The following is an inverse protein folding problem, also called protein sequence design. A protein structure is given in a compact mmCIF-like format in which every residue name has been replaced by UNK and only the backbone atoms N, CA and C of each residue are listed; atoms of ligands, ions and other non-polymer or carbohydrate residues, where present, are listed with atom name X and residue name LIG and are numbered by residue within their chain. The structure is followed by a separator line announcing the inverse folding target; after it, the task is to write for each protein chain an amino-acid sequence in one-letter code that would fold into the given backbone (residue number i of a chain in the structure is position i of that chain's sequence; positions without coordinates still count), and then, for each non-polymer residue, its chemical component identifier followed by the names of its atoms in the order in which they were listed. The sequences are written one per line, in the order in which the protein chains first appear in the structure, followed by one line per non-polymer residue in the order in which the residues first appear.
data_IF_836846909931
#
_entry.id   IF_836846909931
#
_cell.length_a   1.000
_cell.length_b   1.000
_cell.length_c   1.000
_cell.angle_alpha   90.00
_cell.angle_beta   90.00
_cell.angle_gamma   90.00
#
_symmetry.space_group_name_H-M   'P 1'
#
loop_
_entity.id
_entity.type
_entity.pdbx_description
1 polymer ?
#
# COMPACT_ATOMS: atom_id res chain seq x y z
N UNK A 1 10.23 -8.07 -64.63
CA UNK A 1 10.78 -8.71 -64.14
C UNK A 1 11.74 -8.32 -63.69
N UNK A 2 11.66 -8.36 -62.46
CA UNK A 2 12.86 -8.29 -61.27
C UNK A 2 13.91 -7.53 -61.30
N UNK A 3 14.65 -6.48 -60.46
CA UNK A 3 15.79 -6.03 -60.87
C UNK A 3 16.00 -6.89 -59.44
N UNK A 4 17.42 -7.17 -59.87
CA UNK A 4 18.39 -7.67 -58.70
C UNK A 4 19.11 -6.86 -57.88
N UNK A 5 19.02 -6.22 -56.39
CA UNK A 5 19.64 -5.63 -55.83
C UNK A 5 20.30 -6.73 -54.31
N UNK A 6 21.69 -6.52 -54.45
CA UNK A 6 22.79 -7.44 -54.27
C UNK A 6 22.60 -7.32 -52.21
N UNK A 7 22.95 -8.41 -51.38
CA UNK A 7 22.76 -8.58 -50.63
C UNK A 7 23.56 -7.82 -49.53
N UNK A 8 23.02 -6.45 -48.81
CA UNK A 8 23.73 -5.82 -47.79
C UNK A 8 24.40 -6.60 -46.30
N UNK A 9 25.39 -7.33 -46.50
CA UNK A 9 26.43 -7.48 -45.32
C UNK A 9 26.84 -6.19 -44.45
N UNK A 10 25.66 -6.51 -43.57
CA UNK A 10 25.65 -5.56 -42.51
C UNK A 10 25.40 -6.47 -40.86
N UNK A 11 26.70 -7.26 -40.71
CA UNK A 11 26.94 -7.88 -39.63
C UNK A 11 26.38 -6.99 -38.53
N UNK A 12 25.09 -7.14 -37.77
CA UNK A 12 24.95 -6.47 -36.26
C UNK A 12 26.16 -6.84 -35.59
N UNK A 13 26.99 -6.00 -35.60
CA UNK A 13 28.35 -6.04 -34.07
C UNK A 13 27.15 -5.74 -33.15
N UNK A 14 27.05 -7.10 -32.25
CA UNK A 14 26.07 -6.76 -30.81
C UNK A 14 27.15 -5.32 -30.16
N UNK A 15 26.76 -4.98 -29.57
CA UNK A 15 27.54 -4.04 -28.61
C UNK A 15 27.70 -4.57 -27.40
N UNK A 16 28.80 -5.37 -27.58
CA UNK A 16 29.65 -5.98 -26.81
C UNK A 16 30.25 -5.23 -24.84
N UNK A 17 30.14 -3.75 -25.59
CA UNK A 17 30.72 -2.70 -24.48
C UNK A 17 28.89 -2.50 -23.73
N UNK A 18 27.97 -2.51 -23.96
CA UNK A 18 27.12 -1.90 -23.13
C UNK A 18 26.65 -3.00 -21.66
N UNK A 19 27.40 -3.84 -21.47
CA UNK A 19 27.51 -5.42 -20.38
C UNK A 19 28.78 -5.08 -19.96
N UNK A 20 29.75 -4.51 -19.74
CA UNK A 20 31.02 -4.66 -18.95
C UNK A 20 29.82 -3.77 -17.53
N UNK A 21 30.47 -4.37 -16.63
CA UNK A 21 30.41 -4.33 -15.09
C UNK A 21 28.78 -4.16 -14.61
N UNK A 22 28.08 -4.60 -15.57
CA UNK A 22 26.27 -4.81 -14.79
C UNK A 22 25.94 -6.19 -14.18
N UNK A 23 25.67 -6.02 -12.88
CA UNK A 23 25.04 -7.07 -12.46
C UNK A 23 23.73 -7.90 -12.50
N UNK A 24 23.81 -8.66 -13.39
CA UNK A 24 22.33 -9.23 -13.96
C UNK A 24 21.75 -9.95 -12.37
N UNK A 25 20.61 -10.28 -12.52
CA UNK A 25 19.85 -11.33 -11.83
C UNK A 25 20.19 -12.54 -11.71
N UNK A 26 20.45 -13.53 -11.00
CA UNK A 26 20.50 -14.80 -11.21
C UNK A 26 19.97 -15.62 -10.72
N UNK A 27 19.58 -16.62 -10.81
CA UNK A 27 18.68 -17.79 -10.64
C UNK A 27 20.17 -18.98 -10.27
N UNK A 28 19.68 -19.90 -8.89
CA UNK A 28 20.30 -20.96 -8.14
C UNK A 28 19.48 -22.46 -8.87
N UNK A 29 18.89 -22.50 -9.90
CA UNK A 29 18.51 -23.75 -10.75
C UNK A 29 18.91 -23.77 -12.16
N UNK A 30 19.40 -24.98 -12.46
CA UNK A 30 19.94 -25.49 -13.69
C UNK A 30 19.21 -25.82 -14.99
N UNK A 31 18.13 -26.67 -14.27
CA UNK A 31 16.95 -27.08 -15.06
C UNK A 31 16.17 -25.53 -15.67
N UNK A 32 15.92 -24.25 -15.09
CA UNK A 32 15.31 -23.20 -15.67
C UNK A 32 15.54 -23.30 -17.50
N UNK A 33 16.91 -22.80 -17.51
CA UNK A 33 17.47 -22.77 -19.35
C UNK A 33 17.08 -23.81 -19.72
N UNK A 34 16.59 -25.04 -19.62
CA UNK A 34 16.36 -26.32 -20.27
C UNK A 34 15.21 -26.16 -20.56
N UNK A 35 14.38 -25.30 -19.84
CA UNK A 35 12.15 -25.76 -19.99
C UNK A 35 12.20 -25.06 -21.41
N UNK A 36 11.26 -25.63 -21.92
CA UNK A 36 10.59 -25.19 -23.36
C UNK A 36 10.04 -23.41 -23.11
N UNK A 37 9.42 -23.52 -21.73
CA UNK A 37 8.13 -22.76 -21.27
C UNK A 37 9.01 -22.70 -19.90
N UNK A 38 8.39 -21.42 -19.06
CA UNK A 38 8.65 -21.69 -17.67
C UNK A 38 6.85 -20.56 -17.22
N UNK A 39 6.19 -21.05 -16.79
CA UNK A 39 5.15 -20.90 -16.36
C UNK A 39 5.21 -19.71 -14.65
N UNK A 40 5.03 -18.27 -14.76
CA UNK A 40 5.01 -17.88 -13.12
C UNK A 40 3.73 -17.76 -12.72
N UNK A 41 2.84 -18.68 -12.26
CA UNK A 41 1.59 -19.40 -12.01
C UNK A 41 0.89 -18.64 -11.69
N UNK A 42 1.57 -18.33 -10.07
CA UNK A 42 0.88 -16.57 -9.18
C UNK A 42 0.78 -15.34 -9.70
N UNK A 43 1.58 -15.30 -10.79
CA UNK A 43 1.25 -13.90 -11.38
C UNK A 43 0.58 -14.03 -12.58
N UNK A 44 -0.04 -15.17 -12.95
CA UNK A 44 -0.37 -15.25 -14.18
C UNK A 44 0.54 -14.57 -15.26
N UNK A 45 1.85 -15.02 -15.44
CA UNK A 45 2.68 -14.46 -16.52
C UNK A 45 3.21 -16.09 -16.79
N UNK A 46 4.23 -15.99 -18.29
CA UNK A 46 4.79 -17.29 -19.13
C UNK A 46 5.42 -16.60 -20.07
N UNK A 47 6.73 -17.41 -19.95
CA UNK A 47 7.60 -17.40 -21.38
C UNK A 47 6.82 -16.59 -22.79
N UNK A 48 6.12 -17.64 -22.75
CA UNK A 48 5.70 -18.05 -24.78
C UNK A 48 4.33 -16.70 -24.44
N UNK A 49 3.52 -16.76 -23.01
CA UNK A 49 2.66 -16.10 -23.34
C UNK A 49 2.47 -14.53 -23.21
N UNK A 50 3.87 -14.12 -22.82
CA UNK A 50 4.26 -12.85 -22.42
C UNK A 50 6.24 -12.35 -22.84
N UNK A 51 6.40 -11.11 -23.69
CA UNK A 51 7.26 -10.48 -23.64
C UNK A 51 8.07 -10.14 -22.53
N UNK A 52 8.41 -11.15 -22.12
CA UNK A 52 8.74 -10.58 -20.44
C UNK A 52 10.17 -9.34 -20.43
N UNK A 53 11.34 -9.07 -21.30
CA UNK A 53 12.35 -8.61 -21.65
C UNK A 53 11.59 -7.23 -22.03
N UNK A 54 10.54 -7.23 -22.72
CA UNK A 54 10.27 -5.43 -23.03
C UNK A 54 9.08 -5.59 -21.79
N UNK A 55 8.62 -5.99 -21.44
CA UNK A 55 7.49 -5.74 -19.93
C UNK A 55 8.35 -5.09 -18.95
N UNK A 56 9.36 -5.75 -18.09
CA UNK A 56 10.41 -5.69 -17.25
C UNK A 56 11.58 -5.28 -17.45
N UNK A 57 12.29 -5.77 -18.72
CA UNK A 57 13.75 -5.76 -18.60
C UNK A 57 14.42 -3.88 -18.22
N UNK A 58 13.39 -3.00 -17.80
CA UNK A 58 14.10 -1.83 -17.26
C UNK A 58 13.60 -1.38 -15.63
N UNK A 59 13.38 -2.39 -15.37
CA UNK A 59 13.04 -2.46 -13.80
C UNK A 59 14.32 -2.31 -13.07
N UNK A 60 14.43 -0.91 -12.54
CA UNK A 60 16.09 -1.10 -11.26
C UNK A 60 15.24 -1.11 -9.54
N UNK A 61 13.98 -1.10 -9.63
CA UNK A 61 13.73 -1.50 -7.58
C UNK A 61 12.32 -1.55 -7.72
N UNK A 62 12.44 -2.71 -6.98
CA UNK A 62 11.37 -3.61 -6.69
C UNK A 62 10.80 -3.41 -4.98
N UNK A 63 9.79 -3.14 -4.75
CA UNK A 63 8.95 -2.75 -3.74
C UNK A 63 8.06 -3.92 -3.71
N UNK A 64 8.11 -4.33 -2.38
CA UNK A 64 7.15 -5.72 -1.99
C UNK A 64 6.56 -5.34 -0.51
N UNK A 65 5.66 -5.66 0.03
CA UNK A 65 4.63 -5.35 0.92
C UNK A 65 3.42 -6.19 0.89
N UNK A 66 2.35 -6.54 2.08
CA UNK A 66 1.62 -7.64 2.28
C UNK A 66 0.31 -7.31 1.68
N UNK A 67 0.11 -6.16 1.90
CA UNK A 67 -1.54 -6.25 1.19
C UNK A 67 -1.61 -5.31 -0.08
N UNK A 68 -2.02 -6.50 -0.74
CA UNK A 68 -2.56 -5.48 -2.12
C UNK A 68 -2.75 -4.26 -2.40
N UNK A 69 -3.96 -3.62 -1.38
CA UNK A 69 -4.51 -2.18 -1.13
C UNK A 69 -3.04 -1.36 -1.10
N UNK A 70 -2.04 -1.75 -0.18
CA UNK A 70 -1.07 -1.05 0.21
C UNK A 70 0.08 -0.97 -0.75
N UNK A 71 -0.37 -1.92 -1.59
CA UNK A 71 0.90 -1.73 -2.92
C UNK A 71 0.61 -0.99 -4.10
N UNK A 72 -0.83 -1.18 -3.96
CA UNK A 72 -1.39 0.03 -5.11
C UNK A 72 -1.15 1.46 -4.95
N UNK A 73 -1.45 1.83 -3.34
CA UNK A 73 -1.20 2.68 -3.02
C UNK A 73 0.31 3.49 -2.79
N UNK A 74 1.04 2.62 -2.97
CA UNK A 74 2.61 2.59 -3.47
C UNK A 74 2.64 2.92 -4.61
N UNK A 75 1.84 2.50 -5.73
CA UNK A 75 2.49 2.24 -6.85
C UNK A 75 1.81 3.57 -7.46
N UNK A 76 0.38 4.00 -6.86
CA UNK A 76 -0.04 5.41 -7.70
C UNK A 76 0.81 6.49 -6.50
N UNK A 77 1.76 6.23 -5.44
CA UNK A 77 2.30 7.71 -4.46
C UNK A 77 3.60 7.87 -5.77
N UNK A 78 4.35 6.50 -6.06
CA UNK A 78 5.63 6.69 -6.89
C UNK A 78 5.13 7.13 -8.02
N UNK A 79 4.07 6.93 -8.80
CA UNK A 79 3.52 7.50 -9.72
C UNK A 79 3.54 9.20 -9.84
N UNK A 80 3.15 9.43 -8.88
CA UNK A 80 3.18 10.89 -8.48
C UNK A 80 4.43 11.36 -8.25
N UNK A 81 5.10 10.99 -7.40
CA UNK A 81 6.78 11.56 -6.90
C UNK A 81 7.73 11.32 -8.05
N UNK A 82 7.64 10.90 -9.09
CA UNK A 82 8.10 10.53 -10.10
C UNK A 82 7.84 11.43 -11.44
N UNK A 83 5.96 12.13 -11.45
CA UNK A 83 5.69 12.86 -12.06
C UNK A 83 5.57 12.25 -13.72
N UNK A 84 4.98 11.08 -13.48
CA UNK A 84 4.32 10.92 -14.66
C UNK A 84 2.74 10.56 -14.82
N UNK A 85 1.96 11.39 -13.69
CA UNK A 85 0.38 11.64 -13.66
C UNK A 85 0.22 12.48 -15.37
N UNK A 86 1.01 13.37 -15.80
CA UNK A 86 0.72 13.84 -16.96
C UNK A 86 1.08 13.18 -17.97
N UNK A 87 1.64 11.50 -17.98
CA UNK A 87 1.35 10.49 -19.19
C UNK A 87 -0.15 10.30 -19.71
N UNK A 88 -0.93 10.29 -18.13
CA UNK A 88 -2.09 10.00 -18.43
C UNK A 88 -2.42 8.14 -18.65
N UNK A 89 -1.52 7.54 -18.40
CA UNK A 89 -1.60 5.81 -18.24
C UNK A 89 -1.90 5.75 -16.67
N UNK A 90 -3.04 5.03 -16.99
CA UNK A 90 -3.53 4.35 -15.71
C UNK A 90 -3.04 3.11 -15.49
N UNK A 91 -2.68 3.24 -13.82
CA UNK A 91 -2.05 2.01 -13.26
C UNK A 91 -2.85 1.25 -13.42
N UNK A 92 -2.21 -0.29 -13.75
CA UNK A 92 -3.10 -1.33 -14.01
C UNK A 92 -2.57 -2.54 -13.47
N UNK A 93 -3.22 -3.55 -12.53
CA UNK A 93 -2.75 -4.88 -11.89
C UNK A 93 -2.18 -5.96 -13.23
N UNK A 94 -0.85 -5.93 -13.25
CA UNK A 94 -0.22 -6.64 -13.75
C UNK A 94 -0.58 -8.37 -14.14
N UNK A 95 -0.86 -8.49 -12.89
CA UNK A 95 -1.79 -9.85 -12.60
C UNK A 95 -3.17 -9.99 -12.26
N UNK A 96 -4.07 -8.93 -12.93
CA UNK A 96 -5.23 -9.13 -12.71
C UNK A 96 -5.85 -10.53 -13.07
N UNK A 97 -5.53 -11.29 -13.87
CA UNK A 97 -6.14 -12.36 -14.33
C UNK A 97 -5.91 -13.43 -12.74
N UNK A 98 -5.28 -13.43 -11.76
CA UNK A 98 -5.21 -14.07 -10.81
C UNK A 98 -5.48 -13.22 -9.03
N UNK A 99 -6.35 -13.56 -7.93
CA UNK A 99 -6.30 -13.14 -6.86
C UNK A 99 -5.37 -13.29 -6.04
N UNK A 100 -4.34 -13.63 -6.45
CA UNK A 100 -2.75 -14.39 -5.08
C UNK A 100 -2.18 -13.24 -4.91
N UNK A 101 -1.52 -12.66 -6.16
CA UNK A 101 -0.60 -11.23 -5.78
C UNK A 101 -1.18 -10.12 -6.83
N UNK A 102 -1.05 -8.96 -6.25
CA UNK A 102 -0.99 -7.59 -7.21
C UNK A 102 0.54 -7.40 -8.13
N UNK A 103 0.40 -6.82 -8.82
CA UNK A 103 1.93 -5.97 -9.51
C UNK A 103 1.50 -4.59 -10.34
N UNK A 104 2.15 -3.57 -9.81
CA UNK A 104 2.18 -2.50 -10.58
C UNK A 104 3.57 -2.26 -10.68
N UNK A 105 3.32 -1.44 -12.40
CA UNK A 105 4.69 -0.94 -12.76
C UNK A 105 4.70 0.63 -12.57
N UNK A 106 5.61 1.13 -12.45
CA UNK A 106 5.44 2.80 -12.84
C UNK A 106 7.24 2.96 -13.12
N UNK A 107 7.47 3.30 -14.78
CA UNK A 107 9.07 3.00 -14.88
C UNK A 107 10.02 2.06 -14.37
N UNK A 108 10.75 2.42 -14.27
CA UNK A 108 12.02 1.28 -13.68
C UNK A 108 11.48 1.13 -12.31
N UNK A 109 9.97 1.12 -11.49
CA UNK A 109 9.40 0.80 -10.29
C UNK A 109 8.95 -0.20 -10.41
N UNK A 110 9.07 -0.94 -9.64
CA UNK A 110 8.10 -2.55 -9.68
C UNK A 110 7.58 -2.62 -8.34
N UNK A 111 5.81 -2.76 -8.19
CA UNK A 111 5.53 -2.62 -6.59
C UNK A 111 4.75 -4.28 -6.36
N UNK A 112 4.75 -4.92 -5.86
CA UNK A 112 4.21 -6.13 -5.45
C UNK A 112 3.77 -6.44 -4.58
N UNK A 113 2.48 -7.21 -3.95
CA UNK A 113 2.08 -7.92 -3.22
C UNK A 113 2.22 -9.02 -2.48
N UNK A 114 2.48 -9.96 -1.59
CA UNK A 114 2.68 -10.82 -1.07
C UNK A 114 2.19 -11.37 0.11
N UNK A 115 1.27 -10.96 0.35
CA UNK A 115 0.42 -11.16 1.70
C UNK A 115 1.31 -11.87 2.99
N UNK A 116 0.92 -13.07 3.82
CA UNK A 116 1.79 -12.42 5.04
C UNK A 116 2.24 -14.18 5.37
N UNK A 117 3.51 -14.11 5.78
CA UNK A 117 4.20 -15.22 6.42
C UNK A 117 5.47 -15.63 5.56
N UNK A 118 6.15 -16.35 6.02
CA UNK A 118 7.21 -16.83 4.63
C UNK A 118 6.97 -17.66 4.21
N UNK A 119 6.18 -18.32 4.00
CA UNK A 119 4.91 -19.49 2.70
C UNK A 119 5.12 -18.53 1.96
N UNK A 120 4.02 -17.52 2.23
CA UNK A 120 3.43 -16.50 0.78
C UNK A 120 4.41 -15.66 0.06
N UNK A 121 5.49 -15.33 1.00
CA UNK A 121 6.80 -14.09 0.08
C UNK A 121 7.27 -14.80 -0.29
N UNK A 122 7.38 -16.79 0.19
CA UNK A 122 8.88 -17.24 -0.84
C UNK A 122 8.06 -17.34 -2.20
N UNK A 123 7.01 -17.79 -1.93
CA UNK A 123 6.56 -18.19 -3.65
C UNK A 123 6.38 -16.93 -4.19
N UNK A 124 5.65 -15.49 -3.84
CA UNK A 124 6.20 -14.29 -4.61
C UNK A 124 7.79 -14.01 -5.29
N UNK A 125 8.71 -14.13 -4.31
CA UNK A 125 10.07 -14.12 -4.63
C UNK A 125 10.22 -15.07 -5.60
N UNK A 126 10.31 -16.81 -5.39
CA UNK A 126 10.68 -17.32 -6.21
C UNK A 126 10.29 -16.85 -8.04
N UNK A 127 9.19 -16.71 -7.83
CA UNK A 127 8.44 -16.28 -9.76
C UNK A 127 9.13 -14.62 -9.72
N UNK A 128 9.20 -14.25 -8.82
CA UNK A 128 9.74 -12.95 -8.64
C UNK A 128 11.10 -12.41 -9.41
N UNK A 129 11.75 -13.30 -8.92
CA UNK A 129 13.61 -13.79 -9.27
C UNK A 129 13.56 -13.75 -10.73
N UNK A 130 12.58 -15.08 -11.13
CA UNK A 130 12.70 -15.87 -12.56
C UNK A 130 12.22 -14.51 -13.35
N UNK A 131 11.14 -14.17 -13.25
CA UNK A 131 10.51 -13.26 -13.89
C UNK A 131 11.75 -11.87 -14.20
N UNK A 132 12.60 -11.65 -13.50
CA UNK A 132 13.90 -10.62 -13.51
C UNK A 132 14.80 -11.34 -13.99
N UNK A 133 15.14 -12.55 -13.84
CA UNK A 133 16.17 -13.26 -15.00
C UNK A 133 15.67 -13.60 -16.23
N UNK A 134 14.78 -13.71 -16.12
CA UNK A 134 14.18 -13.57 -17.94
C UNK A 134 13.86 -12.48 -18.85
N UNK A 135 13.69 -11.84 -17.61
CA UNK A 135 13.46 -9.98 -18.77
C UNK A 135 15.04 -9.59 -18.70
N UNK A 136 16.07 -10.32 -18.30
CA UNK A 136 17.14 -9.71 -18.20
C UNK A 136 17.56 -8.38 -17.32
N UNK A 137 16.95 -8.36 -16.29
CA UNK A 137 17.40 -7.48 -15.85
C UNK A 137 18.32 -7.42 -14.81
N UNK A 138 19.16 -6.29 -14.69
CA UNK A 138 20.44 -6.18 -14.01
C UNK A 138 20.08 -4.85 -12.94
N UNK A 139 21.33 -4.87 -12.06
CA UNK A 139 21.83 -3.81 -10.95
C UNK A 139 20.55 -3.18 -10.34
N UNK A 140 19.58 -4.15 -9.98
CA UNK A 140 18.16 -4.13 -9.44
C UNK A 140 18.39 -4.48 -7.75
N UNK A 141 17.43 -3.45 -7.11
CA UNK A 141 17.53 -3.14 -5.25
C UNK A 141 15.89 -3.45 -5.08
N UNK A 142 15.98 -4.86 -4.32
CA UNK A 142 14.34 -5.13 -3.69
C UNK A 142 14.39 -4.58 -2.46
N UNK A 143 13.49 -3.94 -1.90
CA UNK A 143 12.77 -3.38 -0.71
C UNK A 143 11.90 -4.27 -0.21
N UNK A 144 11.53 -4.57 0.75
CA UNK A 144 10.12 -4.77 1.80
C UNK A 144 10.04 -3.97 2.81
N UNK A 145 8.78 -3.29 1.98
CA UNK A 145 7.93 -2.62 3.23
C UNK A 145 7.08 -2.90 3.92
N UNK A 146 6.75 -2.90 5.03
CA UNK A 146 5.56 -3.34 6.29
C UNK A 146 5.49 -2.89 7.29
N UNK A 147 5.16 -3.66 8.54
CA UNK A 147 4.00 -3.43 9.61
C UNK A 147 4.74 -4.15 10.40
N UNK A 148 5.33 -3.49 11.53
CA UNK A 148 5.99 -4.75 12.80
C UNK A 148 5.27 -4.09 14.49
N UNK A 149 5.43 -5.18 15.25
CA UNK A 149 5.60 -4.51 16.39
C UNK A 149 7.04 -4.56 17.19
N UNK A 150 7.44 -3.49 17.62
CA UNK A 150 8.74 -2.47 18.08
C UNK A 150 8.65 -3.36 19.58
N UNK A 151 9.93 -3.19 19.84
CA UNK A 151 10.35 -3.56 21.15
C UNK A 151 11.31 -2.10 21.54
N UNK A 152 10.70 -1.79 23.01
CA UNK A 152 11.31 -0.46 23.76
C UNK A 152 11.53 0.41 22.83
N UNK A 153 10.65 0.46 21.74
CA UNK A 153 10.81 2.19 21.02
C UNK A 153 9.24 2.50 20.42
N UNK A 154 8.98 3.65 20.00
CA UNK A 154 7.94 4.66 20.23
C UNK A 154 6.93 3.82 18.98
N UNK A 155 5.26 3.80 19.16
CA UNK A 155 4.86 3.07 18.24
C UNK A 155 5.13 4.29 16.73
N UNK A 156 4.87 4.30 15.46
CA UNK A 156 5.73 4.51 14.25
C UNK A 156 7.24 5.10 13.99
N UNK A 157 7.78 4.30 15.12
CA UNK A 157 9.03 4.41 14.54
C UNK A 157 9.63 3.78 13.53
N UNK A 158 10.41 3.69 12.57
CA UNK A 158 10.85 3.38 11.28
C UNK A 158 12.19 2.87 11.27
N UNK A 159 12.03 1.06 11.32
CA UNK A 159 13.33 0.22 11.80
C UNK A 159 13.62 -0.33 10.34
N UNK A 160 15.07 -0.21 9.71
CA UNK A 160 15.60 -0.61 8.78
C UNK A 160 16.45 -1.43 9.24
N UNK A 161 16.14 -2.70 8.86
CA UNK A 161 16.76 -3.78 8.98
C UNK A 161 18.21 -4.07 8.68
N UNK A 162 19.43 -4.24 9.36
CA UNK A 162 20.76 -4.90 9.14
C UNK A 162 20.77 -6.17 9.06
N UNK A 163 19.99 -6.68 10.07
CA UNK A 163 19.98 -8.81 10.24
C UNK A 163 18.80 -8.89 10.50
N UNK A 164 18.11 -10.02 9.74
CA UNK A 164 16.99 -10.78 9.73
C UNK A 164 17.19 -11.91 10.82
N UNK A 165 16.41 -11.84 12.11
CA UNK A 165 16.83 -13.13 13.19
C UNK A 165 15.63 -13.87 13.34
N UNK A 166 16.30 -15.18 13.19
CA UNK A 166 15.36 -16.23 13.94
C UNK A 166 14.22 -15.97 15.31
N UNK A 167 13.35 -17.01 15.61
CA UNK A 167 12.51 -16.68 17.29
C UNK A 167 14.07 -17.47 18.19
N UNK A 168 15.25 -17.28 17.90
CA UNK A 168 16.33 -17.90 18.97
C UNK A 168 17.64 -16.95 18.79
N UNK A 169 17.09 -15.44 17.46
CA UNK A 169 18.16 -14.15 17.70
C UNK A 169 19.05 -14.55 16.97
N UNK A 170 19.13 -15.75 16.02
CA UNK A 170 20.27 -16.05 15.24
C UNK A 170 19.69 -15.84 13.81
N UNK A 171 21.05 -15.08 13.14
CA UNK A 171 20.86 -14.74 11.66
C UNK A 171 21.04 -15.79 10.66
N UNK A 172 19.77 -16.56 10.60
CA UNK A 172 19.43 -17.44 9.92
C UNK A 172 17.81 -17.89 9.71
N UNK A 173 17.60 -18.64 8.27
CA UNK A 173 16.57 -19.21 8.03
C UNK A 173 16.56 -20.84 7.52
N UNK A 174 15.94 -21.19 8.30
CA UNK A 174 16.23 -22.93 8.08
C UNK A 174 14.75 -23.40 7.34
N UNK A 175 14.90 -24.03 6.27
CA UNK A 175 14.51 -24.66 5.04
C UNK A 175 14.43 -26.42 4.48
N UNK A 176 13.38 -26.99 4.80
CA UNK A 176 13.02 -27.92 4.63
C UNK A 176 13.54 -28.20 2.79
N UNK A 177 14.33 -28.85 2.51
CA UNK A 177 14.16 -29.44 1.28
C UNK A 177 14.52 -30.73 1.10
N UNK A 178 13.35 -31.41 0.78
CA UNK A 178 13.32 -32.50 0.40
C UNK A 178 12.74 -33.09 1.87
N UNK A 179 13.38 -33.74 2.56
CA UNK A 179 13.44 -34.62 3.78
C UNK A 179 15.19 -34.03 4.80
N UNK A 180 15.74 -33.12 4.08
CA UNK A 180 16.72 -32.33 5.09
C UNK A 180 16.61 -30.81 5.12
N UNK A 181 16.62 -30.67 6.76
CA UNK A 181 16.83 -29.26 6.66
C UNK A 181 18.07 -28.41 6.66
N UNK A 182 17.67 -27.49 5.55
CA UNK A 182 18.92 -26.27 5.12
C UNK A 182 18.88 -25.13 5.60
N UNK A 183 19.99 -24.87 6.40
CA UNK A 183 20.18 -23.28 6.95
C UNK A 183 20.90 -22.34 6.15
N UNK A 184 20.22 -21.54 5.75
CA UNK A 184 20.79 -20.05 5.17
C UNK A 184 20.94 -19.15 5.77
N UNK A 185 22.39 -17.77 5.50
CA UNK A 185 22.20 -16.94 6.40
C UNK A 185 21.10 -16.09 5.53
N UNK A 186 20.71 -14.91 6.55
CA UNK A 186 19.65 -13.88 6.48
C UNK A 186 20.23 -12.56 6.89
N UNK A 187 21.65 -12.51 6.19
CA UNK A 187 22.60 -10.83 5.70
C UNK A 187 21.82 -10.09 4.77
N UNK A 188 21.60 -8.75 5.42
CA UNK A 188 20.69 -7.65 4.74
C UNK A 188 22.23 -6.98 3.90
N UNK A 189 22.09 -6.14 3.22
CA UNK A 189 23.41 -5.05 2.50
C UNK A 189 23.14 -3.91 3.59
N UNK A 190 24.38 -3.80 4.27
CA UNK A 190 24.96 -3.52 5.51
C UNK A 190 24.54 -1.45 4.48
N UNK A 191 25.30 -1.45 3.86
CA UNK A 191 25.71 -0.09 2.86
C UNK A 191 24.45 0.70 2.33
N UNK A 192 22.93 -0.42 1.86
CA UNK A 192 21.95 -0.26 1.71
C UNK A 192 21.24 0.56 2.65
N UNK A 193 21.52 -0.06 4.13
CA UNK A 193 21.00 0.18 5.02
C UNK A 193 21.66 1.28 5.68
N UNK A 194 22.40 1.85 5.91
CA UNK A 194 23.33 2.98 5.76
C UNK A 194 22.86 3.90 5.04
N UNK A 195 22.74 3.64 4.04
CA UNK A 195 22.05 4.64 2.57
C UNK A 195 20.79 4.81 2.98
N UNK A 196 19.54 4.49 3.13
CA UNK A 196 17.72 4.60 3.33
C UNK A 196 18.23 5.52 5.19
N UNK A 197 19.16 4.93 5.92
CA UNK A 197 19.56 5.53 7.46
C UNK A 197 19.66 7.39 6.77
N UNK A 198 20.59 7.14 5.72
CA UNK A 198 20.98 8.78 5.39
C UNK A 198 19.73 9.54 4.66
N UNK A 199 18.58 8.98 3.72
CA UNK A 199 17.81 9.39 3.38
C UNK A 199 17.40 9.79 4.51
N UNK A 200 16.46 8.93 5.33
CA UNK A 200 15.40 8.85 6.60
C UNK A 200 15.76 10.04 7.36
N UNK A 201 16.87 10.95 7.56
CA UNK A 201 17.60 12.10 7.98
C UNK A 201 17.10 13.62 7.35
N UNK A 202 16.76 13.32 6.26
CA UNK A 202 15.73 14.49 5.45
C UNK A 202 14.49 14.71 5.40
N UNK A 203 14.20 13.81 6.33
CA UNK A 203 12.57 13.27 6.41
C UNK A 203 12.37 14.11 7.87
N UNK A 204 11.84 15.31 8.17
CA UNK A 204 11.22 15.55 9.33
C UNK A 204 10.13 14.86 9.81
N UNK A 205 10.99 14.80 11.60
CA UNK A 205 9.94 14.30 12.73
C UNK A 205 9.54 12.73 12.05
N UNK A 206 10.54 12.24 11.71
CA UNK A 206 10.63 10.76 10.99
C UNK A 206 11.60 9.87 11.66
N UNK A 207 11.46 9.45 12.95
CA UNK A 207 12.00 8.33 14.00
C UNK A 207 12.47 6.72 12.87
N UNK A 208 13.78 7.29 12.99
CA UNK A 208 14.15 5.70 12.05
C UNK A 208 15.33 5.84 13.15
N UNK A 209 15.89 4.23 12.64
CA UNK A 209 16.77 3.29 13.48
C UNK A 209 17.12 2.50 12.41
N UNK A 210 18.64 1.72 12.92
CA UNK A 210 18.98 0.39 12.44
C UNK A 210 18.91 -0.38 13.54
N UNK A 211 18.28 -2.05 13.07
CA UNK A 211 18.22 -2.60 14.43
C UNK A 211 17.67 -4.22 13.28
N UNK A 212 18.20 -5.55 14.20
CA UNK A 212 17.98 -6.91 14.03
C UNK A 212 16.01 -6.60 14.01
N UNK A 213 15.46 -7.19 13.19
CA UNK A 213 14.41 -7.49 12.35
C UNK A 213 13.88 -9.27 12.99
N UNK A 214 13.35 -9.38 14.36
CA UNK A 214 12.85 -11.00 14.16
C UNK A 214 11.71 -11.15 13.94
N UNK A 215 11.73 -12.38 12.79
CA UNK A 215 11.00 -12.76 11.84
C UNK A 215 10.16 -14.48 12.40
N UNK A 216 8.80 -14.70 12.74
CA UNK A 216 8.21 -15.36 13.04
C UNK A 216 7.40 -16.42 12.25
N UNK A 217 7.13 -17.30 12.42
CA UNK A 217 6.09 -17.91 11.80
C UNK A 217 4.60 -17.96 12.24
N UNK A 218 4.60 -17.65 13.30
CA UNK A 218 3.58 -17.25 14.12
C UNK A 218 3.36 -15.96 14.73
N UNK A 219 1.79 -15.53 14.08
CA UNK A 219 1.84 -13.98 14.66
C UNK A 219 1.35 -13.76 16.48
N UNK A 220 0.78 -14.79 17.15
CA UNK A 220 0.10 -14.87 17.96
C UNK A 220 1.29 -15.48 19.67
N UNK A 221 1.40 -16.84 19.48
CA UNK A 221 2.36 -17.15 20.13
C UNK A 221 4.03 -17.30 19.85
N UNK A 222 4.28 -17.39 18.62
CA UNK A 222 5.63 -17.31 18.38
C UNK A 222 6.06 -15.64 18.16
N UNK A 223 5.00 -14.36 18.36
CA UNK A 223 5.62 -13.73 18.68
C UNK A 223 5.04 -13.05 20.21
N UNK A 224 4.99 -14.11 21.27
CA UNK A 224 4.55 -13.77 22.61
C UNK A 224 3.01 -13.31 23.11
N UNK A 225 2.22 -13.37 22.45
CA UNK A 225 0.92 -12.57 22.13
C UNK A 225 0.10 -12.96 23.32
N UNK A 226 -0.20 -12.57 24.10
CA UNK A 226 -1.01 -13.15 24.80
C UNK A 226 -2.72 -12.85 25.22
N UNK A 227 -2.76 -12.34 23.56
CA UNK A 227 -4.93 -12.44 23.16
C UNK A 227 -4.91 -13.09 22.07
N UNK A 228 -3.59 -14.37 21.72
CA UNK A 228 -4.74 -15.32 20.71
C UNK A 228 -5.40 -16.37 21.18
N UNK A 229 -6.30 -17.19 20.36
CA UNK A 229 -6.92 -18.42 20.83
C UNK A 229 -6.21 -19.25 21.90
N UNK A 230 -5.18 -19.39 21.59
CA UNK A 230 -4.04 -20.33 21.99
C UNK A 230 -3.37 -19.35 23.27
N UNK A 231 -3.05 -19.86 24.29
CA UNK A 231 -1.74 -19.34 25.09
C UNK A 231 -1.37 -19.79 26.11
N UNK A 232 -0.14 -20.52 26.34
CA UNK A 232 0.97 -21.52 26.70
C UNK A 232 1.98 -20.63 27.78
N UNK A 233 1.89 -19.33 28.05
CA UNK A 233 2.73 -18.94 28.54
C UNK A 233 2.25 -18.05 29.62
N UNK A 234 2.97 -17.00 30.30
CA UNK A 234 2.67 -16.19 31.63
C UNK A 234 2.95 -14.91 30.96
N UNK A 235 2.58 -13.49 31.48
CA UNK A 235 3.23 -12.34 31.32
C UNK A 235 4.51 -12.32 31.07
N UNK A 236 4.68 -12.59 32.30
CA UNK A 236 6.42 -12.69 32.54
C UNK A 236 7.27 -13.05 32.03
N UNK A 237 7.21 -14.52 31.39
CA UNK A 237 7.88 -15.32 30.18
C UNK A 237 7.98 -14.40 28.98
N UNK A 238 6.79 -13.68 28.81
CA UNK A 238 6.52 -12.67 27.44
C UNK A 238 7.52 -11.44 27.99
N UNK A 239 7.28 -11.06 28.73
CA UNK A 239 8.56 -9.72 28.79
C UNK A 239 9.64 -9.91 29.11
N UNK A 240 10.25 -11.45 29.58
CA UNK A 240 11.65 -12.08 29.58
C UNK A 240 12.22 -12.08 28.69
N UNK A 241 11.01 -12.80 27.35
CA UNK A 241 11.34 -13.02 26.08
C UNK A 241 11.57 -11.74 25.23
N UNK A 242 10.43 -11.13 25.01
CA UNK A 242 10.93 -9.76 24.35
C UNK A 242 12.45 -8.82 24.94
N UNK A 243 12.36 -9.29 26.47
CA UNK A 243 13.53 -8.08 26.93
C UNK A 243 14.64 -8.71 26.38
N UNK A 244 14.77 -10.21 26.18
CA UNK A 244 16.15 -11.43 25.11
C UNK A 244 16.09 -10.92 23.90
N UNK A 245 15.37 -10.51 23.66
CA UNK A 245 15.29 -10.41 22.18
C UNK A 245 15.95 -8.55 22.30
N UNK A 246 15.29 -7.83 22.96
CA UNK A 246 16.11 -6.30 22.79
C UNK A 246 17.57 -6.25 23.26
N UNK A 247 17.86 -7.09 24.05
CA UNK A 247 19.58 -7.62 24.69
C UNK A 247 20.16 -7.91 23.36
N UNK A 248 19.45 -8.93 22.44
CA UNK A 248 20.89 -9.39 21.05
C UNK A 248 20.08 -8.41 20.03
N UNK A 249 19.81 -6.66 20.03
CA UNK A 249 19.68 -6.04 19.15
C UNK A 249 18.16 -5.80 18.68
N UNK A 250 17.32 -6.73 18.87
CA UNK A 250 16.59 -6.46 18.12
C UNK A 250 15.70 -5.92 18.53
N UNK A 251 15.03 -4.89 17.57
CA UNK A 251 14.16 -3.66 17.80
C UNK A 251 12.81 -4.03 17.21
N UNK A 252 12.69 -4.98 16.13
CA UNK A 252 11.03 -5.25 15.94
C UNK A 252 10.34 -6.37 15.49
N UNK A 253 9.29 -6.90 15.41
CA UNK A 253 9.05 -8.10 14.45
C UNK A 253 8.28 -8.56 13.86
N UNK A 254 8.12 -9.26 12.88
CA UNK A 254 7.45 -9.38 12.13
C UNK A 254 7.83 -10.79 11.47
N UNK A 255 6.77 -11.28 9.96
CA UNK A 255 7.07 -12.81 9.00
C UNK A 255 7.20 -12.96 8.07
N UNK A 256 8.47 -12.38 7.59
CA UNK A 256 9.07 -12.26 5.91
C UNK A 256 10.27 -11.93 5.92
N UNK A 257 10.85 -11.49 7.12
CA UNK A 257 11.92 -10.69 6.58
C UNK A 257 13.35 -11.88 6.50
N UNK A 258 13.25 -13.14 7.63
CA UNK A 258 14.34 -14.36 6.42
C UNK A 258 14.12 -15.13 5.86
N UNK A 259 13.31 -14.87 4.71
CA UNK A 259 13.04 -15.54 3.69
C UNK A 259 13.57 -14.63 2.85
N UNK A 260 13.11 -13.73 2.74
CA UNK A 260 13.31 -12.47 1.74
C UNK A 260 14.68 -12.15 1.89
N UNK A 261 15.75 -12.32 3.28
CA UNK A 261 16.87 -11.95 3.02
C UNK A 261 17.41 -13.03 2.37
N UNK A 262 17.42 -13.93 3.12
CA UNK A 262 18.21 -15.76 2.14
C UNK A 262 18.24 -15.50 0.91
N UNK A 263 16.74 -15.75 0.25
CA UNK A 263 16.43 -15.56 -0.70
C UNK A 263 17.05 -14.69 -2.04
N UNK A 264 17.08 -13.24 -1.82
CA UNK A 264 17.55 -12.20 -2.29
C UNK A 264 19.17 -12.62 -1.93
N UNK A 265 19.96 -12.85 -1.05
CA UNK A 265 21.36 -13.33 -0.92
C UNK A 265 22.05 -14.23 -1.68
N UNK A 266 20.97 -15.21 -1.53
CA UNK A 266 21.15 -16.19 -2.61
C UNK A 266 21.23 -15.89 -4.16
N UNK A 267 20.81 -14.97 -4.42
CA UNK A 267 20.43 -14.34 -6.04
C UNK A 267 21.06 -13.44 -6.18
N UNK A 268 21.80 -12.69 -5.43
CA UNK A 268 22.88 -11.50 -5.31
C UNK A 268 21.57 -10.23 -5.62
N UNK A 269 20.84 -9.85 -5.02
CA UNK A 269 19.92 -9.10 -5.40
C UNK A 269 20.23 -8.52 -3.94
N UNK A 270 20.66 -6.62 -4.31
CA UNK A 270 20.85 -6.09 -3.22
C UNK A 270 19.42 -5.75 -2.64
N UNK A 271 19.39 -5.81 -1.32
CA UNK A 271 17.93 -5.86 -0.70
C UNK A 271 17.94 -5.23 0.74
N UNK A 272 16.84 -5.19 1.32
CA UNK A 272 16.66 -3.81 2.53
C UNK A 272 15.09 -4.51 2.80
N UNK A 273 15.13 -4.23 3.97
CA UNK A 273 13.57 -3.97 4.88
C UNK A 273 13.76 -3.35 5.68
N UNK A 274 12.47 -2.30 5.40
CA UNK A 274 11.99 -1.18 6.37
C UNK A 274 10.26 -1.12 6.61
N UNK A 275 10.48 -1.42 7.84
CA UNK A 275 9.02 -1.71 8.65
C UNK A 275 8.80 -0.46 9.56
N UNK A 276 7.75 -0.39 9.45
CA UNK A 276 7.27 0.77 10.77
C UNK A 276 6.88 0.05 12.08
N UNK A 277 7.03 0.50 12.93
CA UNK A 277 6.70 0.08 14.27
C UNK A 277 5.07 0.04 14.34
N UNK A 278 4.05 -0.61 14.75
CA UNK A 278 2.26 0.09 15.10
C UNK A 278 1.90 0.12 16.86
N UNK A 279 2.95 -0.71 17.17
CA UNK A 279 3.07 -0.46 18.77
C UNK A 279 4.10 -1.15 19.49
N UNK A 280 4.70 -0.71 20.81
CA UNK A 280 5.47 -1.37 22.08
C UNK A 280 5.09 -2.65 22.36
N UNK A 281 5.99 -3.72 21.89
CA UNK A 281 5.12 -4.86 22.45
C UNK A 281 5.47 -5.29 23.96
N UNK A 282 6.73 -4.83 24.85
CA UNK A 282 6.33 -4.46 25.79
C UNK A 282 5.49 -4.07 27.01
N UNK A 283 4.88 -2.91 26.34
CA UNK A 283 3.91 -1.87 26.52
C UNK A 283 2.30 -3.25 26.30
N UNK A 284 2.09 -3.46 25.26
CA UNK A 284 0.36 -3.67 25.06
C UNK A 284 0.98 -4.98 23.40
N UNK A 285 -0.59 -5.37 23.49
CA UNK A 285 -0.46 -6.55 22.29
C UNK A 285 -1.18 -5.70 21.39
N UNK A 286 -2.60 -5.20 21.89
CA UNK A 286 -3.19 -4.75 20.67
C UNK A 286 -2.92 -3.10 20.58
N UNK A 287 -3.23 -2.85 19.37
CA UNK A 287 -3.41 -1.44 18.56
C UNK A 287 -3.92 -0.46 19.31
N UNK A 288 -3.93 0.62 19.90
CA UNK A 288 -4.81 1.53 20.72
C UNK A 288 -4.96 2.55 19.80
N UNK A 289 -3.95 2.94 18.85
CA UNK A 289 -4.11 3.78 18.52
C UNK A 289 -5.36 4.40 17.47
N UNK A 290 -5.93 5.90 16.93
CA UNK A 290 -6.36 6.26 16.09
C UNK A 290 -6.55 5.95 14.85
N UNK A 291 -7.33 5.51 13.98
CA UNK A 291 -7.23 5.03 12.65
C UNK A 291 -6.25 6.02 11.51
N UNK A 292 -6.20 7.37 11.84
CA UNK A 292 -5.36 8.53 11.39
C UNK A 292 -4.09 8.38 11.76
N UNK A 293 -3.58 8.19 12.58
CA UNK A 293 -2.78 8.14 13.25
C UNK A 293 -2.02 6.60 12.48
N UNK A 294 -2.62 5.67 12.43
CA UNK A 294 -2.13 4.38 11.68
C UNK A 294 -2.01 4.44 10.37
N UNK A 295 -2.96 5.16 9.33
CA UNK A 295 -2.55 5.51 8.24
C UNK A 295 -1.35 6.31 7.98
N UNK A 296 -1.13 7.05 8.74
CA UNK A 296 0.22 7.91 8.82
C UNK A 296 1.11 7.10 8.81
N UNK A 297 1.39 5.97 9.89
CA UNK A 297 2.47 5.48 10.69
C UNK A 297 2.49 4.52 8.69
N UNK A 298 1.80 3.59 8.51
CA UNK A 298 1.42 3.14 7.19
C UNK A 298 1.95 3.51 6.04
N UNK A 299 2.18 4.55 6.09
CA UNK A 299 2.67 5.67 4.68
C UNK A 299 4.20 6.12 4.94
N UNK A 300 4.66 5.91 6.55
CA UNK A 300 6.34 5.92 6.60
C UNK A 300 7.12 5.10 5.53
N UNK A 301 7.55 4.08 5.62
CA UNK A 301 7.65 3.11 4.91
C UNK A 301 7.84 3.89 3.50
N UNK A 302 6.73 3.73 2.99
CA UNK A 302 6.48 4.40 1.56
C UNK A 302 6.99 5.83 1.18
N UNK A 303 7.12 6.34 2.32
CA UNK A 303 7.61 7.95 1.96
C UNK A 303 9.35 7.42 1.91
N UNK A 304 10.05 7.06 2.84
CA UNK A 304 10.98 6.59 2.99
C UNK A 304 11.92 6.38 1.59
N UNK A 305 11.42 4.95 1.07
CA UNK A 305 11.81 4.25 -0.46
C UNK A 305 11.32 5.59 -1.85
N UNK A 306 10.32 6.23 -1.34
CA UNK A 306 10.43 7.09 -2.49
C UNK A 306 11.13 7.86 -2.80
N UNK A 307 11.87 8.79 -1.60
CA UNK A 307 12.65 9.60 -1.60
C UNK A 307 14.00 8.98 -1.95
N UNK A 308 14.58 7.78 -1.12
CA UNK A 308 15.71 6.70 -1.83
C UNK A 308 15.83 6.80 -2.78
N UNK A 309 14.37 6.26 -4.16
CA UNK A 309 14.62 6.01 -5.40
C UNK A 309 14.89 7.30 -5.92
N UNK A 310 13.95 8.12 -5.67
CA UNK A 310 14.24 10.03 -6.40
C UNK A 310 15.75 10.34 -6.24
N UNK A 311 16.09 10.24 -5.44
CA UNK A 311 18.15 10.65 -5.28
C UNK A 311 18.30 9.08 -5.91
N UNK A 312 18.22 8.64 -6.18
CA UNK A 312 18.92 7.90 -6.89
C UNK A 312 18.87 7.20 -8.48
N UNK A 313 17.83 8.17 -8.78
CA UNK A 313 17.05 8.47 -9.57
C UNK A 313 17.55 9.77 -10.51
N UNK A 314 18.36 10.20 -9.74
CA UNK A 314 18.61 12.26 -9.36
C UNK A 314 17.82 12.96 -10.08
N UNK A 315 16.83 12.91 -9.17
CA UNK A 315 15.73 13.49 -8.89
C UNK A 315 15.36 14.14 -8.02
N UNK A 316 16.28 14.23 -6.90
CA UNK A 316 16.39 15.18 -5.92
C UNK A 316 15.91 16.67 -5.85
N UNK A 317 15.05 17.11 -5.61
CA UNK A 317 15.49 18.76 -5.81
C UNK A 317 16.77 19.49 -5.30
N UNK A 318 17.74 20.39 -5.64
CA UNK A 318 18.84 20.91 -5.56
C UNK A 318 17.94 22.33 -4.75
N UNK A 319 18.01 22.17 -3.52
CA UNK A 319 17.99 23.08 -2.33
C UNK A 319 18.47 24.56 -3.25
N UNK A 320 17.75 24.85 -4.11
CA UNK A 320 18.28 26.38 -4.41
C UNK A 320 17.40 27.37 -3.32
N UNK A 321 18.60 28.15 -2.60
CA UNK A 321 18.44 28.91 -1.66
C UNK A 321 18.09 30.49 -2.42
N UNK A 322 16.30 30.08 -2.48
CA UNK A 322 15.89 31.63 -2.86
C UNK A 322 15.90 32.55 -1.75
N UNK A 323 16.64 33.53 -1.45
CA UNK A 323 16.12 34.88 -1.29
C UNK A 323 14.46 35.17 -1.43
N UNK A 324 14.16 35.75 -0.49
CA UNK A 324 12.47 36.33 -0.33
C UNK A 324 12.26 37.48 -0.98
N UNK A 325 12.26 37.76 -2.30
CA UNK A 325 11.70 38.97 -2.83
C UNK A 325 10.23 38.73 -3.19
N UNK A 326 9.62 39.52 -2.03
CA UNK A 326 7.67 39.70 -2.22
C UNK A 326 7.45 40.68 -3.44
N UNK A 327 6.95 40.32 -4.38
CA UNK A 327 5.77 40.15 -4.87
C UNK A 327 5.41 39.56 -5.96
N UNK A 328 4.91 38.46 -6.03
CA UNK A 328 3.51 38.11 -7.14
C UNK A 328 3.01 36.85 -6.40
N UNK A 329 1.76 36.43 -6.21
CA UNK A 329 0.93 35.83 -6.75
C UNK A 329 1.02 34.30 -6.87
N UNK A 330 0.81 33.27 -6.51
CA UNK A 330 1.43 31.87 -7.25
C UNK A 330 -0.29 31.95 -8.05
N UNK A 331 0.38 30.83 -9.05
CA UNK A 331 -1.03 30.47 -10.00
C UNK A 331 -1.78 29.47 -9.52
N UNK A 332 -3.26 29.65 -9.66
CA UNK A 332 -4.29 28.74 -9.20
C UNK A 332 -3.93 27.35 -10.19
N UNK A 333 -3.85 26.11 -9.56
CA UNK A 333 -4.16 24.85 -9.89
C UNK A 333 -5.21 24.15 -9.16
N UNK A 334 -6.23 23.89 -10.00
CA UNK A 334 -7.37 23.00 -9.15
C UNK A 334 -7.87 22.43 -9.99
N UNK A 335 -7.92 20.81 -10.10
CA UNK A 335 -8.57 19.91 -10.33
C UNK A 335 -8.61 18.41 -8.99
N UNK A 336 -9.09 18.71 -8.17
CA UNK A 336 -9.63 18.71 -7.03
C UNK A 336 -11.43 18.59 -7.60
N UNK A 337 -11.87 17.36 -8.67
CA UNK A 337 -13.10 17.43 -8.45
C UNK A 337 -14.02 17.20 -7.25
N UNK A 338 -14.68 19.12 -6.90
CA UNK A 338 -15.67 19.28 -5.56
C UNK A 338 -16.85 18.41 -6.71
N UNK A 339 -17.74 18.09 -5.33
CA UNK A 339 -19.21 17.42 -5.96
C UNK A 339 -20.15 18.85 -6.32
N UNK A 340 -20.90 18.90 -6.96
CA UNK A 340 -21.71 19.81 -7.27
C UNK A 340 -22.56 19.83 -6.35
N UNK A 341 -23.51 21.40 -6.20
CA UNK A 341 -24.42 21.08 -4.96
C UNK A 341 -25.31 20.34 -5.05
N UNK A 342 -25.59 19.84 -6.17
CA UNK A 342 -26.43 18.75 -6.65
C UNK A 342 -26.60 18.11 -5.85
N UNK A 343 -25.25 17.32 -6.24
CA UNK A 343 -24.58 16.03 -5.41
C UNK A 343 -25.09 15.71 -4.12
N UNK A 344 -24.62 16.84 -3.05
CA UNK A 344 -24.35 17.26 -1.66
C UNK A 344 -25.69 17.32 -1.38
N UNK A 345 -26.82 17.95 -2.16
CA UNK A 345 -28.06 17.64 -1.81
C UNK A 345 -29.27 16.72 -1.95
N UNK A 346 -28.45 15.49 -3.35
CA UNK A 346 -29.33 14.45 -2.66
C UNK A 346 -28.54 13.33 -1.90
N UNK A 347 -27.32 13.84 -1.97
CA UNK A 347 -27.13 12.43 -0.28
C UNK A 347 -27.49 12.86 0.43
N UNK A 348 -28.08 14.15 1.24
CA UNK A 348 -28.01 14.97 2.48
C UNK A 348 -29.79 14.58 2.77
N UNK A 349 -30.46 13.88 1.79
CA UNK A 349 -32.07 14.11 1.58
C UNK A 349 -32.08 13.25 1.42
N UNK A 350 -31.76 12.34 0.33
CA UNK A 350 -32.05 11.03 0.18
C UNK A 350 -31.00 9.81 0.36
N UNK A 351 -29.98 9.90 1.13
CA UNK A 351 -29.01 8.60 1.55
C UNK A 351 -28.59 8.57 2.95
N UNK A 352 -29.07 9.85 3.50
CA UNK A 352 -28.80 10.07 5.17
C UNK A 352 -30.05 10.17 5.43
N UNK A 353 -29.60 9.25 7.42
CA UNK A 353 -30.85 9.06 8.75
C UNK A 353 -31.00 10.83 8.80
N UNK A 354 -32.12 11.43 9.46
CA UNK A 354 -31.95 12.37 9.84
C UNK A 354 -30.61 13.09 11.25
N UNK A 355 -30.59 11.56 11.62
CA UNK A 355 -29.79 12.08 13.14
C UNK A 355 -28.23 11.48 12.07
N UNK A 356 -28.12 11.24 11.36
CA UNK A 356 -26.62 11.33 10.55
C UNK A 356 -26.54 12.99 9.97
N UNK A 357 -27.54 13.18 9.39
CA UNK A 357 -27.83 14.05 8.79
C UNK A 357 -27.56 15.61 10.01
N UNK A 358 -27.74 15.49 11.09
CA UNK A 358 -27.93 16.25 12.35
C UNK A 358 -26.02 16.35 12.49
N UNK A 359 -25.61 15.38 12.40
CA UNK A 359 -23.91 15.12 12.51
C UNK A 359 -23.34 15.46 11.57
N UNK A 360 -23.45 15.41 11.10
CA UNK A 360 -22.76 16.22 9.01
C UNK A 360 -22.77 17.57 9.35
N UNK A 361 -23.85 18.61 9.30
CA UNK A 361 -24.05 19.50 10.21
C UNK A 361 -23.33 20.31 10.75
N UNK A 362 -23.42 19.45 12.21
CA UNK A 362 -22.20 20.07 12.95
C UNK A 362 -20.71 20.08 12.75
N UNK A 363 -20.65 19.14 12.00
CA UNK A 363 -19.25 18.59 11.45
C UNK A 363 -18.46 20.25 10.72
N UNK A 364 -19.72 20.25 9.25
CA UNK A 364 -19.30 20.99 8.24
C UNK A 364 -19.33 22.40 8.96
N UNK A 365 -20.53 22.84 10.42
CA UNK A 365 -20.23 23.99 10.92
C UNK A 365 -18.82 24.34 11.86
N UNK A 366 -18.26 23.17 12.75
CA UNK A 366 -17.30 23.41 13.03
C UNK A 366 -16.22 23.38 12.07
N UNK A 367 -15.60 22.81 11.11
CA UNK A 367 -14.94 23.12 9.91
C UNK A 367 -15.03 24.31 9.25
N UNK A 368 -15.74 25.06 9.17
CA UNK A 368 -16.30 26.28 8.51
C UNK A 368 -15.71 27.36 9.73
N UNK A 369 -15.81 27.01 11.18
CA UNK A 369 -14.89 27.85 11.82
C UNK A 369 -13.91 27.29 11.99
N UNK A 370 -13.06 26.71 11.93
CA UNK A 370 -11.61 26.33 11.73
C UNK A 370 -11.14 27.30 10.69
N UNK A 371 -11.91 27.21 9.69
CA UNK A 371 -11.28 28.21 8.22
C UNK A 371 -11.47 29.65 8.63
N UNK A 372 -12.36 30.17 9.51
CA UNK A 372 -12.71 30.92 10.05
C UNK A 372 -11.50 31.83 10.60
N UNK A 373 -11.27 31.28 11.88
CA UNK A 373 -10.21 31.22 12.41
C UNK A 373 -8.74 31.48 11.94
N UNK A 374 -8.50 30.98 10.47
CA UNK A 374 -7.24 30.72 9.43
C UNK A 374 -7.47 31.96 8.67
N UNK A 375 -8.58 32.77 8.36
CA UNK A 375 -8.99 34.06 7.40
C UNK A 375 -10.36 34.95 7.99
N UNK A 376 -10.29 35.66 8.75
CA UNK A 376 -11.73 36.03 9.87
C UNK A 376 -12.61 37.14 9.03
N UNK A 377 -11.85 37.64 7.92
CA UNK A 377 -12.17 38.88 7.29
C UNK A 377 -12.85 38.21 5.57
N UNK A 378 -12.98 36.81 5.29
CA UNK A 378 -12.98 36.03 4.46
C UNK A 378 -14.48 35.37 4.33
N UNK A 379 -14.97 34.53 5.16
CA UNK A 379 -15.64 33.54 5.70
C UNK A 379 -16.69 33.86 6.46
N UNK A 380 -17.88 33.66 6.02
CA UNK A 380 -18.84 33.26 7.94
C UNK A 380 -18.45 32.57 8.84
N UNK A 381 -19.03 32.27 9.94
CA UNK A 381 -18.91 31.13 11.09
C UNK A 381 -20.42 30.25 11.10
N UNK A 382 -19.84 29.34 11.20
CA UNK A 382 -21.32 28.27 11.93
C UNK A 382 -22.61 28.26 11.32
N UNK A 383 -23.73 28.53 11.78
CA UNK A 383 -24.92 28.27 11.39
C UNK A 383 -24.78 29.44 10.22
N UNK A 384 -24.07 30.41 9.76
CA UNK A 384 -24.29 31.25 8.84
C UNK A 384 -23.17 30.83 7.56
N UNK A 385 -22.45 30.37 7.70
CA UNK A 385 -21.75 29.38 6.85
C UNK A 385 -21.98 28.14 6.31
N UNK A 386 -23.07 27.08 7.10
CA UNK A 386 -23.88 26.39 7.25
C UNK A 386 -25.07 26.42 7.31
N UNK A 387 -25.97 26.98 6.43
CA UNK A 387 -27.46 27.15 7.47
C UNK A 387 -28.37 25.58 6.78
N UNK A 388 -29.12 25.21 8.26
CA UNK A 388 -29.61 24.22 8.22
C UNK A 388 -31.74 24.41 7.28
N UNK A 389 -31.11 25.38 7.35
CA UNK A 389 -32.48 26.56 6.57
C UNK A 389 -31.66 27.26 4.90
N UNK A 390 -33.24 27.92 4.02
CA UNK A 390 -32.84 28.45 3.40
C UNK A 390 -32.34 29.71 3.96
N UNK A 391 -31.23 30.75 3.85
CA UNK A 391 -30.92 32.01 4.57
C UNK A 391 -30.93 32.99 4.05
N UNK A 392 -31.69 32.69 2.73
CA UNK A 392 -32.47 34.08 1.83
C UNK A 392 -31.29 34.99 1.54
N UNK A 393 -30.38 34.17 0.40
CA UNK A 393 -28.52 34.95 0.38
C UNK A 393 -29.33 35.53 -0.81
N UNK A 394 -28.57 36.91 -1.49
CA UNK A 394 -28.85 37.30 -2.93
C UNK A 394 -28.17 36.77 -3.71
N UNK A 395 -28.41 35.56 -4.51
CA UNK A 395 -27.78 35.02 -5.78
C UNK A 395 -27.30 35.71 -7.02
N UNK A 396 -27.99 37.11 -6.97
CA UNK A 396 -27.37 37.81 -8.27
C UNK A 396 -26.27 38.40 -7.78
N UNK A 397 -25.81 39.03 -6.87
CA UNK A 397 -24.58 39.04 -6.84
C UNK A 397 -23.42 38.55 -6.71
N UNK A 398 -22.28 38.73 -7.28
CA UNK A 398 -20.98 37.49 -7.90
C UNK A 398 -20.10 37.26 -6.43
N UNK A 399 -20.03 38.80 -5.42
CA UNK A 399 -19.60 38.37 -4.05
C UNK A 399 -20.07 38.34 -2.87
N UNK A 400 -21.50 37.80 -3.04
CA UNK A 400 -22.21 37.61 -1.94
C UNK A 400 -22.97 36.12 -1.97
N UNK A 401 -23.80 36.06 -2.61
CA UNK A 401 -24.91 34.63 -2.56
C UNK A 401 -23.87 33.06 -3.13
N UNK A 402 -23.17 33.63 -4.53
CA UNK A 402 -22.64 32.63 -4.98
C UNK A 402 -21.20 31.70 -4.23
N UNK A 403 -20.79 32.95 -3.38
CA UNK A 403 -19.44 32.74 -2.52
C UNK A 403 -19.70 31.99 -1.52
N UNK A 404 -20.63 32.75 -1.13
CA UNK A 404 -21.20 31.58 0.51
C UNK A 404 -21.77 30.65 -0.22
N UNK A 405 -22.26 30.25 -0.79
CA UNK A 405 -22.46 29.06 -1.35
C UNK A 405 -21.67 27.89 -1.78
N UNK A 406 -20.59 28.52 -2.38
CA UNK A 406 -19.55 27.17 -2.57
C UNK A 406 -18.48 26.97 -1.61
N UNK A 407 -18.76 28.39 -0.67
CA UNK A 407 -18.30 27.97 0.77
C UNK A 407 -18.56 26.88 1.49
N UNK A 408 -20.53 26.90 1.37
CA UNK A 408 -20.97 25.83 2.19
C UNK A 408 -20.79 24.37 1.38
N UNK A 409 -21.05 24.27 0.22
CA UNK A 409 -20.57 23.33 -0.74
C UNK A 409 -19.36 23.09 0.18
N UNK A 410 -18.36 23.63 0.03
CA UNK A 410 -17.16 23.33 0.61
C UNK A 410 -17.06 22.25 1.84
N UNK A 411 -17.25 23.30 2.54
CA UNK A 411 -17.54 22.70 4.25
C UNK A 411 -18.51 21.00 4.32
N UNK A 412 -19.29 21.40 3.59
CA UNK A 412 -20.30 19.94 3.18
C UNK A 412 -19.55 18.71 2.66
N UNK A 413 -19.16 19.24 1.85
CA UNK A 413 -18.44 18.00 0.71
C UNK A 413 -16.68 17.51 1.38
N UNK A 414 -16.10 18.45 2.74
CA UNK A 414 -15.20 17.88 3.03
C UNK A 414 -15.24 17.13 4.44
N UNK A 415 -16.84 17.22 4.99
CA UNK A 415 -17.40 16.19 5.93
C UNK A 415 -17.67 14.65 4.74
N UNK A 416 -18.31 15.28 3.83
CA UNK A 416 -19.04 14.19 2.93
C UNK A 416 -17.59 13.84 2.24
N UNK A 417 -16.65 13.19 2.80
CA UNK A 417 -15.59 12.31 1.73
C UNK A 417 -16.52 11.16 0.90
N UNK A 418 -16.46 11.47 -0.20
CA UNK A 418 -17.36 10.51 -0.95
C UNK A 418 -16.82 9.23 -1.71
N UNK A 419 -14.99 9.51 -1.42
CA UNK A 419 -14.01 8.65 -1.54
C UNK A 419 -14.18 7.48 -1.41
N UNK A 420 -14.60 7.25 -0.07
CA UNK A 420 -14.89 5.85 0.88
C UNK A 420 -15.88 5.66 1.22
N UNK A 421 -17.07 5.91 0.63
CA UNK A 421 -18.82 5.56 1.10
C UNK A 421 -18.47 3.59 1.25
N UNK A 422 -18.17 3.44 2.49
CA UNK A 422 -18.19 2.33 2.62
C UNK A 422 -18.83 2.67 4.44
N UNK A 423 -20.78 1.89 3.93
CA UNK A 423 -21.38 0.96 5.09
C UNK A 423 -21.45 0.19 4.79
N UNK A 424 -21.56 -0.96 5.52
CA UNK A 424 -21.97 -1.80 5.70
C UNK A 424 -23.52 -1.92 7.01
N UNK A 425 -24.51 -1.88 5.88
CA UNK A 425 -25.84 -1.92 6.37
C UNK A 425 -26.72 -2.77 6.82
N UNK A 426 -27.09 -2.92 8.20
CA UNK A 426 -28.26 -3.78 8.62
C UNK A 426 -29.66 -3.96 7.45
N UNK A 427 -30.20 -4.67 6.71
CA UNK A 427 -30.74 -4.77 6.04
C UNK A 427 -32.02 -4.72 7.43
N UNK A 428 -33.42 -3.76 6.98
CA UNK A 428 -34.44 -3.99 7.28
C UNK A 428 -35.27 -5.32 7.11
N UNK A 429 -36.04 -5.54 8.43
CA UNK A 429 -36.36 -7.19 8.64
C UNK A 429 -37.28 -7.21 7.08
N UNK A 430 -37.89 -5.89 6.66
CA UNK A 430 -38.82 -5.85 5.80
C UNK A 430 -38.04 -6.08 4.08
N UNK A 431 -36.80 -6.29 4.53
CA UNK A 431 -35.96 -5.98 2.89
C UNK A 431 -35.31 -7.56 2.94
N UNK A 432 -35.39 -8.35 4.35
CA UNK A 432 -34.43 -9.77 3.92
C UNK A 432 -35.15 -10.55 3.00
N UNK A 433 -36.51 -10.65 3.15
CA UNK A 433 -37.08 -11.45 2.14
C UNK A 433 -35.90 -11.53 0.22
N UNK A 434 -36.37 -10.21 0.05
CA UNK A 434 -35.58 -9.36 -1.05
C UNK A 434 -34.12 -10.20 -1.28
N UNK A 435 -33.25 -10.70 -0.28
CA UNK A 435 -32.07 -11.06 -0.64
C UNK A 435 -31.74 -12.33 0.27
N UNK A 436 -32.91 -13.10 0.04
CA UNK A 436 -32.82 -14.58 -0.12
C UNK A 436 -32.13 -15.50 -0.85
N UNK A 437 -31.29 -16.56 -0.41
CA UNK A 437 -30.38 -17.37 -0.89
C UNK A 437 -30.40 -18.82 -0.73
N UNK A 438 -30.36 -19.62 -1.51
CA UNK A 438 -31.22 -21.53 -1.09
C UNK A 438 -29.33 -21.55 -1.03
N UNK A 439 -29.22 -21.90 -0.22
CA UNK A 439 -27.95 -22.98 0.40
C UNK A 439 -27.72 -24.35 0.51
N UNK A 440 -27.36 -25.32 0.22
CA UNK A 440 -27.48 -26.87 0.18
C UNK A 440 -25.96 -26.77 1.22
N UNK A 441 -26.62 -27.79 2.28
CA UNK A 441 -25.14 -28.74 3.34
C UNK A 441 -24.86 -29.16 2.57
N UNK A 442 -23.32 -29.16 2.23
CA UNK A 442 -22.38 -30.01 1.42
C UNK A 442 -22.64 -31.18 1.81
N UNK A 443 -22.57 -31.30 3.48
CA UNK A 443 -22.52 -32.72 4.19
C UNK A 443 -23.76 -33.54 4.16
N UNK A 444 -25.14 -32.43 4.28
CA UNK A 444 -26.76 -33.38 4.12
C UNK A 444 -27.27 -33.37 2.89
N UNK A 445 -26.61 -32.42 2.00
CA UNK A 445 -27.55 -32.08 0.66
C UNK A 445 -28.71 -31.79 0.78
N UNK A 446 -28.85 -31.19 2.07
CA UNK A 446 -30.92 -30.33 2.58
C UNK A 446 -30.16 -28.83 2.38
N UNK A 447 -31.19 -28.57 1.66
CA UNK A 447 -31.31 -27.28 1.05
C UNK A 447 -32.38 -26.45 1.96
N UNK A 448 -31.37 -25.05 2.06
CA UNK A 448 -32.52 -24.25 3.02
C UNK A 448 -32.66 -22.62 2.48
N UNK A 449 -33.22 -22.20 2.47
CA UNK A 449 -33.65 -20.83 1.99
C UNK A 449 -32.72 -19.60 3.84
N UNK A 450 -31.91 -18.93 3.39
CA UNK A 450 -31.49 -18.41 4.01
C UNK A 450 -31.35 -16.69 3.66
N UNK A 451 -31.78 -15.96 4.52
CA UNK A 451 -31.70 -14.26 4.01
C UNK A 451 -30.33 -13.65 4.07
N UNK A 452 -29.94 -12.37 3.74
CA UNK A 452 -28.75 -11.74 4.16
C UNK A 452 -29.58 -10.81 4.87
N UNK A 453 -28.51 -10.37 6.36
CA UNK A 453 -28.91 -9.68 7.32
C UNK A 453 -28.21 -8.64 7.11
N UNK A 454 -26.98 -8.60 6.62
CA UNK A 454 -26.22 -7.33 6.22
C UNK A 454 -25.76 -7.68 4.69
N UNK A 455 -25.84 -6.25 4.09
CA UNK A 455 -25.17 -6.09 2.52
C UNK A 455 -23.59 -5.92 2.61
N UNK A 456 -23.22 -6.95 1.55
CA UNK A 456 -21.74 -7.11 1.60
C UNK A 456 -20.87 -6.02 0.79
N UNK A 457 -19.80 -5.98 1.52
CA UNK A 457 -18.61 -4.47 1.34
C UNK A 457 -18.53 -5.06 0.01
N UNK A 458 -18.56 -3.91 -1.21
CA UNK A 458 -18.62 -3.63 -2.69
C UNK A 458 -19.72 -3.80 -3.56
N UNK A 459 -20.69 -3.88 -2.76
CA UNK A 459 -21.99 -3.99 -3.66
C UNK A 459 -22.58 -3.27 -4.63
N UNK A 460 -21.84 -2.68 -5.75
CA UNK A 460 -22.02 -1.12 -6.16
C UNK A 460 -23.57 -0.81 -6.95
N UNK A 461 -24.41 -1.65 -6.86
CA UNK A 461 -25.85 -1.62 -7.61
C UNK A 461 -27.33 -1.83 -6.55
N UNK A 462 -27.02 -1.56 -5.45
CA UNK A 462 -27.92 -1.52 -4.03
C UNK A 462 -28.34 0.10 -4.33
N UNK A 463 -28.14 0.79 -4.89
CA UNK A 463 -29.00 1.43 -5.14
C UNK A 463 -30.06 1.96 -6.27
N UNK A 464 -29.68 1.04 -7.40
CA UNK A 464 -30.67 0.63 -8.49
C UNK A 464 -31.98 -0.45 -8.18
N UNK A 465 -31.44 -1.55 -7.39
CA UNK A 465 -32.36 -2.52 -6.59
C UNK A 465 -33.46 -1.97 -6.26
N UNK A 466 -32.91 -0.78 -4.72
CA UNK A 466 -33.91 -0.23 -3.64
C UNK A 466 -34.62 0.94 -4.66
N UNK A 467 -33.98 1.63 -5.78
CA UNK A 467 -35.04 2.13 -6.42
C UNK A 467 -35.94 1.82 -7.43
N UNK A 468 -35.91 0.41 -7.80
CA UNK A 468 -36.63 -0.47 -8.19
C UNK A 468 -37.79 -1.01 -7.48
N UNK A 469 -37.38 -1.57 -6.27
CA UNK A 469 -37.99 -2.33 -5.34
C UNK A 469 -39.40 -0.81 -4.50
N UNK A 470 -38.81 0.08 -4.41
CA UNK A 470 -39.74 1.53 -3.61
C UNK A 470 -40.37 1.71 -5.02
N UNK A 471 -40.22 1.63 -6.63
CA UNK A 471 -41.10 2.03 -7.15
C UNK A 471 -42.32 0.98 -7.83
N UNK A 472 -42.13 -0.22 -6.98
CA UNK A 472 -43.51 -1.15 -7.02
C UNK A 472 -44.25 -1.05 -5.72
N UNK A 473 -43.90 -0.63 -4.63
CA UNK A 473 -44.71 0.01 -3.34
C UNK A 473 -44.85 1.11 -2.98
N UNK A 474 -44.75 2.23 -3.78
CA UNK A 474 -45.50 3.75 -3.81
C UNK A 474 -46.78 3.37 -5.47
#
# INVERSE_FOLDING_TARGET
MASILPPSNKSMRSDRNAYVGKRFVHVKNPYLDSMDEDILYHFALGTKTHNLPAMFGDVKFVCVGGSPNRMKAFALFIHKELGYEESGEEIKDICAETDRYCMYKIGPVLSISHGMGVPSISIMLHELIKLLYHARCCDVTIIRIGTSGGIGIDPGSVVITDTAVDSFFKPRFEQVILDNIVTRSTELDKDLAEELLNCSKEIPNFPTLIGHTMCTDDFYEGQGRLDGALCSFSREKKVDYLQRAYKAGVRNIEMESTVFAAMCGLCDLKAAVVCVTLLDRLECDQITMPHDVLVEYQKRPQLLISKFIKQQLGLSEHRTTFQTDSNHPPPADSSLVVPSGKDVYIILNSTVTRGEKDFIWRAAEAYADDIHDQAPTRYPIAQEAVPRTDPGWDYQTPDDGPAKLEHMISCLANVLDLKDAFFSILISPESEPLFAFTWTDPDTYISQQMTWTILAQGFRDSPHYFGQALQKDL
#
